data_IF_408768674770
#
_entry.id   IF_408768674770
#
_cell.length_a   1.000
_cell.length_b   1.000
_cell.length_c   1.000
_cell.angle_alpha   90.00
_cell.angle_beta   90.00
_cell.angle_gamma   90.00
#
_symmetry.space_group_name_H-M   'P 1'
#
loop_
_entity.id
_entity.type
_entity.pdbx_description
1 polymer ?
#
# COMPACT_ATOMS: atom_id res chain seq x y z
N UNK A 1 34.50 -28.39 26.53
CA UNK A 1 33.57 -27.28 25.55
C UNK A 1 32.48 -27.05 26.23
N UNK A 2 32.24 -25.61 26.52
CA UNK A 2 31.45 -25.00 27.58
C UNK A 2 30.01 -25.13 26.79
N UNK A 3 28.81 -25.59 27.29
CA UNK A 3 27.73 -25.42 26.56
C UNK A 3 26.81 -23.95 26.44
N UNK A 4 26.79 -23.48 25.30
CA UNK A 4 26.78 -22.59 25.14
C UNK A 4 24.77 -22.17 25.80
N UNK A 5 24.80 -20.84 25.87
CA UNK A 5 23.59 -20.27 26.99
C UNK A 5 22.35 -20.57 26.29
N UNK A 6 22.27 -20.58 24.89
CA UNK A 6 21.35 -21.46 24.33
C UNK A 6 21.00 -22.93 24.22
N UNK A 7 22.18 -23.76 24.32
CA UNK A 7 21.90 -24.64 24.80
C UNK A 7 21.16 -25.03 26.00
N UNK A 8 21.40 -24.48 27.13
CA UNK A 8 21.38 -24.64 28.54
C UNK A 8 19.67 -24.22 28.48
N UNK A 9 19.57 -23.30 27.71
CA UNK A 9 18.23 -22.67 27.12
C UNK A 9 16.99 -23.99 26.36
N UNK A 10 17.41 -24.24 25.81
CA UNK A 10 16.92 -25.69 25.35
C UNK A 10 16.70 -26.69 25.89
N UNK A 11 18.05 -27.30 26.60
CA UNK A 11 17.64 -28.11 27.72
C UNK A 11 16.85 -28.50 28.58
N UNK A 12 17.01 -27.05 29.33
CA UNK A 12 15.73 -26.95 30.27
C UNK A 12 14.18 -27.14 30.02
N UNK A 13 14.10 -26.41 28.61
CA UNK A 13 12.95 -26.56 27.96
C UNK A 13 12.51 -27.46 27.58
N UNK A 14 13.11 -28.64 27.72
CA UNK A 14 12.36 -29.93 27.53
C UNK A 14 11.60 -30.36 28.88
N UNK A 15 12.58 -29.68 30.16
CA UNK A 15 11.58 -30.53 31.17
C UNK A 15 10.67 -29.49 32.20
N UNK A 16 10.80 -27.93 31.82
CA UNK A 16 9.68 -27.06 32.07
C UNK A 16 9.07 -26.45 30.97
N UNK A 17 8.43 -26.26 30.63
CA UNK A 17 6.78 -25.89 30.24
C UNK A 17 6.59 -24.16 29.98
N UNK A 18 7.13 -23.54 31.43
CA UNK A 18 7.26 -22.02 31.34
C UNK A 18 8.21 -21.39 31.22
N UNK A 19 8.38 -20.59 30.13
CA UNK A 19 10.13 -19.63 30.10
C UNK A 19 10.10 -19.19 31.05
N UNK A 20 9.15 -18.43 31.95
CA UNK A 20 9.98 -17.44 33.01
C UNK A 20 10.15 -17.89 34.13
N UNK A 21 9.92 -19.58 34.05
CA UNK A 21 11.21 -20.48 35.26
C UNK A 21 12.52 -20.42 34.90
N UNK A 22 12.36 -20.27 33.49
CA UNK A 22 13.86 -20.11 32.91
C UNK A 22 14.70 -19.39 32.71
N UNK A 23 13.75 -18.38 32.77
CA UNK A 23 14.02 -16.90 32.54
C UNK A 23 14.95 -16.42 34.41
N UNK A 24 13.91 -16.62 35.09
CA UNK A 24 14.17 -16.83 36.67
C UNK A 24 15.63 -17.32 36.90
N UNK A 25 15.77 -18.93 36.28
CA UNK A 25 16.67 -19.87 37.31
C UNK A 25 18.17 -19.45 36.68
N UNK A 26 17.94 -18.67 35.20
CA UNK A 26 18.73 -18.43 34.52
C UNK A 26 19.46 -16.90 34.74
N UNK A 27 19.05 -15.89 35.27
CA UNK A 27 18.61 -14.47 35.51
C UNK A 27 18.75 -13.83 34.45
N UNK A 28 17.97 -13.99 33.30
CA UNK A 28 17.71 -13.28 32.26
C UNK A 28 16.39 -12.73 31.82
N UNK A 29 16.10 -11.87 31.30
CA UNK A 29 14.97 -11.44 30.50
C UNK A 29 13.91 -12.54 30.08
N UNK A 30 12.63 -12.59 30.65
CA UNK A 30 11.80 -13.99 29.59
C UNK A 30 12.05 -13.77 28.34
N UNK A 31 12.10 -12.43 27.80
CA UNK A 31 12.40 -12.20 25.90
C UNK A 31 13.31 -12.94 25.46
N UNK A 32 14.93 -12.81 26.28
CA UNK A 32 15.80 -13.55 25.63
C UNK A 32 15.25 -15.36 25.76
N UNK A 33 14.78 -16.02 26.75
CA UNK A 33 14.54 -17.30 26.57
C UNK A 33 13.28 -17.68 25.57
N UNK A 34 12.30 -16.70 25.35
CA UNK A 34 11.24 -17.08 24.27
C UNK A 34 12.12 -16.40 22.44
N UNK A 35 12.95 -15.54 22.66
CA UNK A 35 13.52 -15.73 21.86
C UNK A 35 14.62 -16.64 21.16
N UNK A 36 15.03 -17.45 22.24
CA UNK A 36 16.13 -18.62 21.98
C UNK A 36 15.20 -20.12 21.54
N UNK A 37 14.00 -20.33 22.17
CA UNK A 37 12.89 -20.99 21.94
C UNK A 37 12.13 -20.53 20.80
N UNK A 38 11.80 -20.03 20.62
CA UNK A 38 11.34 -19.30 18.74
C UNK A 38 12.23 -19.70 18.13
N UNK A 39 13.77 -19.52 17.94
CA UNK A 39 14.03 -19.55 17.28
C UNK A 39 14.59 -18.10 16.74
N UNK A 40 14.32 -17.00 16.66
CA UNK A 40 14.37 -15.44 16.81
C UNK A 40 15.74 -15.49 17.15
N UNK A 41 16.26 -15.85 18.22
CA UNK A 41 17.98 -15.29 18.57
C UNK A 41 18.67 -16.50 17.82
N UNK A 42 19.74 -16.45 17.14
CA UNK A 42 20.55 -17.28 16.64
C UNK A 42 21.57 -17.10 17.65
N UNK A 43 21.86 -18.84 17.75
CA UNK A 43 23.39 -18.97 18.99
C UNK A 43 24.51 -18.35 19.14
N UNK A 44 24.71 -17.76 18.05
CA UNK A 44 25.99 -17.00 17.53
C UNK A 44 25.82 -16.10 18.28
N UNK A 45 24.80 -15.12 18.61
CA UNK A 45 24.39 -14.10 18.75
C UNK A 45 24.61 -13.76 20.54
N UNK A 46 24.71 -15.08 20.89
CA UNK A 46 24.67 -15.22 22.34
C UNK A 46 25.98 -16.30 23.24
N UNK A 47 26.92 -16.40 21.91
CA UNK A 47 28.32 -17.12 21.97
C UNK A 47 29.46 -16.13 23.04
N UNK A 48 29.32 -14.72 23.37
CA UNK A 48 29.76 -13.64 24.00
C UNK A 48 28.93 -12.99 25.18
N UNK A 49 27.89 -13.93 25.49
CA UNK A 49 26.78 -13.51 26.45
C UNK A 49 27.39 -13.19 27.88
N UNK A 50 27.75 -12.57 29.05
CA UNK A 50 28.36 -12.53 29.90
C UNK A 50 27.04 -12.14 30.77
N UNK A 51 26.64 -12.94 31.62
CA UNK A 51 25.44 -13.31 32.59
C UNK A 51 25.75 -12.37 33.69
N UNK A 52 27.01 -12.23 34.07
CA UNK A 52 27.49 -10.85 35.13
C UNK A 52 27.49 -9.64 34.80
N UNK A 53 27.42 -9.02 33.57
CA UNK A 53 27.58 -7.84 32.74
C UNK A 53 26.45 -7.91 31.30
N UNK A 54 25.26 -7.62 31.31
CA UNK A 54 24.15 -7.95 30.92
C UNK A 54 24.44 -7.01 29.56
N UNK A 55 25.10 -6.89 28.71
CA UNK A 55 24.94 -6.02 27.37
C UNK A 55 23.66 -5.35 26.96
N UNK A 56 23.49 -4.45 26.90
CA UNK A 56 22.52 -3.69 26.58
C UNK A 56 21.79 -4.17 25.37
N UNK A 57 20.87 -5.01 25.37
CA UNK A 57 21.02 -5.83 23.83
C UNK A 57 19.62 -4.53 22.92
N UNK A 58 20.50 -4.12 22.13
CA UNK A 58 19.82 -3.02 20.99
C UNK A 58 18.91 -4.21 20.65
N UNK A 59 17.48 -4.53 20.45
CA UNK A 59 16.55 -4.75 19.47
C UNK A 59 16.48 -3.75 18.53
N UNK A 60 16.86 -4.58 17.99
CA UNK A 60 17.20 -3.88 16.28
C UNK A 60 15.71 -4.47 15.63
N UNK A 61 14.89 -3.84 15.22
CA UNK A 61 13.76 -3.86 14.67
C UNK A 61 14.51 -4.39 13.05
N UNK A 62 14.48 -5.71 13.49
CA UNK A 62 15.00 -6.08 11.77
C UNK A 62 13.23 -5.92 11.05
N UNK A 63 13.67 -4.85 10.09
CA UNK A 63 12.75 -4.30 8.95
C UNK A 63 12.15 -5.89 8.19
N UNK A 64 11.11 -6.25 8.89
CA UNK A 64 10.51 -7.80 7.78
C UNK A 64 10.48 -6.91 6.49
N UNK A 65 11.30 -7.36 5.83
CA UNK A 65 11.42 -7.28 4.11
C UNK A 65 9.85 -7.90 3.67
N UNK A 66 8.76 -7.25 3.71
CA UNK A 66 7.86 -7.00 3.41
C UNK A 66 7.94 -6.69 1.90
N UNK A 67 7.80 -7.96 0.67
CA UNK A 67 7.81 -7.67 -0.80
C UNK A 67 7.27 -6.60 -0.84
N UNK A 68 7.32 -5.29 -1.33
CA UNK A 68 6.43 -4.04 -1.65
C UNK A 68 5.23 -4.76 -2.18
N UNK A 69 4.22 -3.71 -2.06
CA UNK A 69 2.99 -4.15 -2.64
C UNK A 69 2.51 -3.10 -3.72
N UNK A 70 2.34 -3.60 -5.27
CA UNK A 70 2.31 -2.23 -5.96
C UNK A 70 0.68 -2.64 -6.33
N UNK A 71 0.45 -1.13 -5.85
CA UNK A 71 -1.36 -1.24 -6.47
C UNK A 71 -1.71 -0.26 -7.68
N UNK A 72 -2.36 -0.65 -8.80
CA UNK A 72 -2.30 0.37 -9.44
C UNK A 72 -3.80 0.73 -9.39
N UNK A 73 -3.86 2.15 -10.19
CA UNK A 73 -5.20 2.48 -10.50
C UNK A 73 -6.06 2.67 -11.38
N UNK A 74 -6.39 2.15 -12.37
CA UNK A 74 -7.15 2.74 -13.73
C UNK A 74 -8.35 3.36 -13.17
N UNK A 75 -8.93 4.13 -14.74
CA UNK A 75 -10.25 4.49 -13.80
C UNK A 75 -11.22 4.95 -15.54
N UNK A 76 -12.38 4.78 -14.90
CA UNK A 76 -13.66 5.29 -16.36
C UNK A 76 -13.38 6.84 -16.36
N UNK A 77 -12.84 7.24 -15.93
CA UNK A 77 -12.55 8.70 -15.75
C UNK A 77 -11.08 9.15 -15.06
N UNK A 78 -10.18 9.75 -16.31
CA UNK A 78 -8.96 9.77 -15.63
C UNK A 78 -8.41 10.86 -14.16
N UNK A 79 -9.52 11.93 -14.13
CA UNK A 79 -9.55 12.86 -12.93
C UNK A 79 -9.52 12.08 -12.02
N UNK A 80 -10.65 10.86 -11.99
CA UNK A 80 -11.44 10.58 -10.77
C UNK A 80 -10.18 9.15 -10.48
N UNK A 81 -9.18 8.59 -11.04
CA UNK A 81 -8.15 7.57 -11.20
C UNK A 81 -6.99 8.15 -10.56
N UNK A 82 -6.41 9.76 -10.50
CA UNK A 82 -5.55 10.24 -10.03
C UNK A 82 -5.55 10.43 -8.97
N UNK A 83 -7.49 10.83 -8.45
CA UNK A 83 -7.80 11.48 -7.05
C UNK A 83 -7.87 10.36 -6.42
N UNK A 84 -8.73 9.59 -6.86
CA UNK A 84 -8.69 7.95 -5.76
C UNK A 84 -7.22 7.24 -5.46
N UNK A 85 -6.02 7.43 -6.26
CA UNK A 85 -4.77 6.93 -5.94
C UNK A 85 -4.12 8.33 -4.91
N UNK A 86 -4.37 9.42 -4.93
CA UNK A 86 -3.48 10.66 -4.25
C UNK A 86 -4.58 10.05 -2.98
N UNK A 87 -5.74 10.11 -2.99
CA UNK A 87 -6.60 9.33 -1.51
C UNK A 87 -6.04 8.26 -0.91
N UNK A 88 -5.75 6.98 -1.50
CA UNK A 88 -5.60 5.77 -0.92
C UNK A 88 -4.57 5.79 -0.23
N UNK A 89 -3.28 6.65 -1.33
CA UNK A 89 -1.89 6.57 -0.85
C UNK A 89 -1.93 7.44 0.11
N UNK A 90 -2.14 8.72 0.56
CA UNK A 90 -1.99 9.68 1.39
C UNK A 90 -2.65 9.14 2.96
N UNK A 91 -3.91 8.65 2.57
CA UNK A 91 -4.68 8.28 3.86
C UNK A 91 -3.54 6.76 4.59
N UNK A 92 -3.53 6.19 3.57
CA UNK A 92 -2.43 4.33 4.13
C UNK A 92 -1.17 5.67 4.80
N UNK A 93 -0.39 5.96 4.28
CA UNK A 93 0.49 6.74 4.63
C UNK A 93 0.10 7.53 6.09
N UNK A 94 -0.64 7.95 5.98
CA UNK A 94 -0.78 8.83 7.64
C UNK A 94 -1.33 7.90 8.55
N UNK A 95 -2.23 6.38 8.30
CA UNK A 95 -1.84 5.54 9.21
C UNK A 95 -1.17 4.25 9.33
N UNK A 96 -0.01 4.56 8.60
CA UNK A 96 1.39 3.54 9.19
C UNK A 96 2.59 3.96 9.21
N UNK A 97 3.31 3.21 9.70
CA UNK A 97 4.46 3.83 10.16
C UNK A 97 5.61 3.36 8.75
N UNK A 98 5.51 2.83 7.75
CA UNK A 98 6.29 2.20 6.79
C UNK A 98 6.33 3.10 5.15
N UNK A 99 7.00 2.99 4.68
CA UNK A 99 7.25 3.85 3.45
C UNK A 99 6.35 3.59 2.24
N UNK A 100 5.37 4.70 2.07
CA UNK A 100 4.46 4.42 1.06
C UNK A 100 4.84 5.54 -0.49
N UNK A 101 4.55 5.11 -1.95
CA UNK A 101 5.22 5.52 -2.74
C UNK A 101 4.06 6.19 -4.04
N UNK A 102 4.32 6.61 -4.50
CA UNK A 102 2.96 7.25 -5.37
C UNK A 102 4.35 7.00 -6.86
N UNK A 103 3.70 6.21 -7.76
CA UNK A 103 4.30 6.72 -9.12
C UNK A 103 3.37 6.97 -10.34
N UNK A 104 3.41 7.97 -10.56
CA UNK A 104 3.06 8.72 -11.65
C UNK A 104 2.98 8.50 -13.18
N UNK A 105 2.94 7.76 -13.45
CA UNK A 105 2.73 7.11 -14.97
C UNK A 105 1.49 7.94 -15.90
N UNK A 106 0.66 8.52 -15.51
CA UNK A 106 -0.23 9.47 -16.61
C UNK A 106 0.48 10.18 -17.37
N UNK A 107 -0.20 10.32 -18.90
CA UNK A 107 0.21 11.44 -19.60
C UNK A 107 0.19 12.38 -19.32
N UNK A 108 -0.73 12.99 -18.34
CA UNK A 108 -0.89 13.94 -17.88
C UNK A 108 -0.95 13.98 -16.11
N UNK A 109 0.22 14.50 -15.40
CA UNK A 109 0.38 13.55 -14.24
C UNK A 109 -0.32 15.22 -13.29
N UNK A 110 -1.12 14.69 -12.03
CA UNK A 110 -1.40 15.83 -11.26
C UNK A 110 -1.31 15.00 -9.69
N UNK A 111 -0.82 14.14 -9.72
CA UNK A 111 -0.63 13.90 -8.54
C UNK A 111 0.25 14.88 -7.43
N UNK A 112 1.35 15.59 -8.40
CA UNK A 112 2.27 17.13 -7.50
C UNK A 112 0.83 17.94 -7.08
N UNK A 113 0.18 17.93 -7.71
CA UNK A 113 -1.22 18.76 -7.43
C UNK A 113 -2.13 18.43 -6.55
N UNK A 114 -2.78 17.88 -6.65
CA UNK A 114 -3.78 16.76 -5.92
C UNK A 114 -2.68 16.90 -4.44
N UNK A 115 -1.93 16.25 -3.96
CA UNK A 115 -1.08 16.37 -3.30
C UNK A 115 -0.44 17.48 -2.27
N UNK A 116 -0.57 18.22 -3.01
CA UNK A 116 0.25 20.19 -2.55
C UNK A 116 1.24 20.10 -2.45
N UNK A 117 2.21 19.07 -3.44
CA UNK A 117 3.85 18.72 -3.30
C UNK A 117 4.65 19.64 -3.90
N UNK A 118 4.09 20.16 -4.88
CA UNK A 118 4.75 21.21 -5.91
C UNK A 118 3.76 22.76 -6.24
N UNK A 119 4.02 23.43 -4.78
CA UNK A 119 3.94 25.00 -5.44
C UNK A 119 3.97 25.77 -6.70
N UNK A 120 5.13 25.27 -7.70
CA UNK A 120 5.83 25.72 -7.54
C UNK A 120 7.51 25.11 -8.65
N UNK A 121 7.56 24.37 -8.75
CA UNK A 121 8.50 23.43 -9.88
C UNK A 121 8.59 22.20 -10.22
N UNK A 122 8.11 22.00 -11.26
CA UNK A 122 7.90 20.77 -11.91
C UNK A 122 9.08 20.13 -12.06
N UNK A 123 10.24 21.17 -12.44
CA UNK A 123 11.41 20.58 -12.85
C UNK A 123 11.93 19.56 -11.33
N UNK A 124 12.11 20.28 -10.39
CA UNK A 124 12.64 19.83 -8.98
C UNK A 124 11.41 18.34 -8.53
N UNK A 125 10.81 17.96 -9.42
CA UNK A 125 10.04 16.60 -9.07
C UNK A 125 10.93 15.84 -9.98
N UNK A 126 11.15 14.82 -9.50
CA UNK A 126 12.31 13.68 -9.94
C UNK A 126 11.45 13.32 -11.50
N UNK A 127 11.96 13.67 -12.60
CA UNK A 127 11.79 13.08 -13.92
C UNK A 127 12.37 12.12 -13.69
N UNK A 128 12.00 10.66 -13.97
CA UNK A 128 12.46 9.70 -13.79
C UNK A 128 13.35 9.20 -15.13
N UNK A 129 12.64 9.90 -15.94
CA UNK A 129 13.27 10.15 -17.83
C UNK A 129 14.90 10.33 -17.94
N UNK A 130 14.89 11.53 -17.29
CA UNK A 130 16.57 12.14 -16.37
C UNK A 130 17.27 11.59 -15.72
N UNK A 131 16.63 10.73 -15.00
CA UNK A 131 17.98 9.89 -14.21
C UNK A 131 18.67 8.58 -14.91
N UNK A 132 19.74 8.84 -14.58
CA UNK A 132 21.07 8.07 -15.16
C UNK A 132 21.32 7.16 -14.15
N UNK A 133 20.74 7.35 -12.91
CA UNK A 133 21.28 6.24 -11.56
C UNK A 133 20.20 5.47 -11.45
N UNK A 134 20.64 3.83 -10.77
CA UNK A 134 19.43 2.61 -10.69
C UNK A 134 18.73 3.09 -9.58
N UNK A 135 19.51 3.43 -8.34
CA UNK A 135 18.55 3.12 -7.07
C UNK A 135 17.75 4.56 -7.42
N UNK A 136 16.68 4.49 -6.90
CA UNK A 136 15.60 5.68 -6.66
C UNK A 136 15.55 5.77 -4.86
N UNK A 137 15.81 4.85 -3.82
CA UNK A 137 15.61 5.49 -2.54
C UNK A 137 15.91 6.91 -2.32
N UNK A 138 15.06 7.20 -1.60
CA UNK A 138 14.90 8.46 -1.38
C UNK A 138 15.10 9.89 -1.99
N UNK A 139 15.13 9.42 -3.36
CA UNK A 139 14.82 10.41 -4.88
C UNK A 139 13.58 11.00 -4.74
N UNK A 140 12.28 10.03 -4.43
CA UNK A 140 10.92 10.59 -4.57
C UNK A 140 10.78 11.82 -3.49
N UNK A 141 10.20 12.74 -4.08
CA UNK A 141 9.60 13.96 -3.80
C UNK A 141 8.79 13.62 -2.10
N UNK A 142 9.45 13.76 -1.35
CA UNK A 142 8.89 14.09 -0.01
C UNK A 142 7.34 14.59 0.41
N UNK A 143 6.00 14.31 0.78
CA UNK A 143 5.05 15.27 1.00
C UNK A 143 5.23 16.06 2.45
N UNK A 144 5.12 17.03 1.96
CA UNK A 144 5.37 18.31 3.26
C UNK A 144 4.85 18.03 4.68
N UNK A 145 3.71 17.45 4.55
CA UNK A 145 3.38 17.22 5.84
C UNK A 145 3.38 15.42 6.44
N UNK A 146 3.42 14.48 5.23
CA UNK A 146 3.29 12.98 5.46
C UNK A 146 4.77 12.41 5.25
N UNK A 147 5.47 12.22 6.36
CA UNK A 147 6.91 12.09 6.29
C UNK A 147 7.18 11.02 5.76
N UNK A 148 6.25 9.87 5.48
CA UNK A 148 6.72 8.21 4.59
C UNK A 148 5.76 8.53 3.07
N UNK A 149 5.45 9.35 3.07
CA UNK A 149 5.05 9.42 1.80
C UNK A 149 6.26 10.21 0.55
N UNK A 150 6.90 9.14 -0.55
CA UNK A 150 7.35 9.65 -1.63
C UNK A 150 6.18 9.84 -2.54
N UNK A 151 6.51 11.27 -3.72
CA UNK A 151 5.76 11.28 -4.99
C UNK A 151 6.87 11.17 -5.94
N UNK A 152 6.88 10.28 -6.89
CA UNK A 152 7.71 10.29 -8.13
C UNK A 152 7.05 10.48 -9.43
N UNK A 153 7.48 10.86 -10.42
CA UNK A 153 6.89 11.11 -11.65
C UNK A 153 7.64 10.98 -12.92
N UNK A 154 6.63 10.11 -13.92
CA UNK A 154 7.49 9.27 -14.66
C UNK A 154 7.55 10.22 -16.25
N UNK A 155 6.57 11.24 -16.06
CA UNK A 155 6.84 12.30 -16.96
C UNK A 155 5.88 13.28 -17.01
N UNK A 156 6.90 14.37 -16.87
CA UNK A 156 6.02 15.78 -16.38
C UNK A 156 5.15 16.31 -17.78
N UNK A 157 5.03 15.72 -19.18
CA UNK A 157 4.45 16.17 -19.87
C UNK A 157 4.51 15.30 -21.15
N UNK A 158 3.30 15.66 -22.30
CA UNK A 158 3.90 15.02 -23.84
C UNK A 158 5.12 14.33 -24.31
N UNK A 159 5.68 15.48 -24.37
CA UNK A 159 7.02 15.19 -24.91
C UNK A 159 7.85 14.23 -24.31
N UNK A 160 7.84 14.11 -23.03
CA UNK A 160 8.42 13.85 -22.11
C UNK A 160 8.22 12.04 -21.99
N UNK A 161 6.55 11.79 -22.17
CA UNK A 161 5.96 11.00 -22.13
C UNK A 161 6.04 9.82 -22.96
N UNK A 162 6.60 10.38 -24.70
CA UNK A 162 6.19 9.89 -25.57
C UNK A 162 8.09 9.48 -25.75
N UNK A 163 9.13 9.73 -25.34
CA UNK A 163 10.53 9.42 -25.30
C UNK A 163 10.70 8.35 -23.59
N UNK A 164 10.11 7.89 -23.27
CA UNK A 164 9.79 7.32 -22.04
C UNK A 164 9.67 5.55 -22.25
N UNK A 165 10.61 5.24 -22.60
CA UNK A 165 10.71 3.38 -23.36
C UNK A 165 9.97 2.75 -21.53
N UNK A 166 9.77 1.62 -22.88
CA UNK A 166 9.19 0.58 -21.34
C UNK A 166 9.75 -0.27 -20.75
N UNK A 167 11.18 -0.08 -21.39
CA UNK A 167 12.23 -0.70 -20.16
C UNK A 167 12.20 -0.20 -19.41
N UNK A 168 12.37 1.85 -19.20
CA UNK A 168 12.65 2.40 -18.04
C UNK A 168 11.32 2.15 -17.45
N UNK A 169 9.92 2.53 -17.80
CA UNK A 169 9.08 2.21 -16.68
C UNK A 169 8.85 0.91 -16.05
N UNK A 170 9.48 0.22 -16.66
CA UNK A 170 9.81 -1.44 -16.07
C UNK A 170 10.89 -1.61 -15.02
N UNK A 171 11.86 -1.06 -15.18
CA UNK A 171 13.19 -0.41 -13.73
C UNK A 171 12.51 0.51 -13.13
N UNK A 172 11.78 1.71 -13.54
CA UNK A 172 11.49 2.54 -12.46
C UNK A 172 10.45 1.06 -11.49
N UNK A 173 9.21 0.93 -11.88
CA UNK A 173 8.35 -0.10 -11.73
C UNK A 173 9.01 -1.36 -10.09
N UNK A 174 9.86 -1.89 -11.01
CA UNK A 174 11.10 -2.91 -9.70
C UNK A 174 11.69 -2.08 -9.16
N UNK A 175 12.24 -1.37 -9.22
CA UNK A 175 13.41 -0.46 -8.23
C UNK A 175 12.16 0.40 -7.19
N UNK A 176 11.05 0.69 -7.62
CA UNK A 176 10.43 1.59 -6.47
C UNK A 176 9.27 0.15 -6.04
N UNK A 177 9.21 -0.26 -6.18
CA UNK A 177 8.86 -1.70 -5.62
C UNK A 177 9.58 -2.69 -4.82
N UNK A 178 11.17 -1.99 -4.79
CA UNK A 178 12.42 -2.83 -4.10
C UNK A 178 11.97 -1.54 -2.82
N UNK A 179 12.33 -0.84 -3.23
CA UNK A 179 12.47 0.62 -1.71
C UNK A 179 11.51 1.28 -0.97
N UNK A 180 10.04 0.66 -1.42
CA UNK A 180 8.73 0.82 -0.29
C UNK A 180 7.74 -0.03 0.12
N UNK A 181 7.43 0.27 0.88
CA UNK A 181 6.86 -0.96 1.46
C UNK A 181 5.35 -1.02 0.68
N UNK A 182 4.40 -0.24 0.20
CA UNK A 182 3.57 0.25 -0.38
C UNK A 182 3.58 0.84 -1.75
N UNK A 183 3.45 0.90 -3.19
CA UNK A 183 3.59 1.56 -4.23
C UNK A 183 2.36 1.75 -4.88
N UNK A 184 1.55 2.82 -4.90
CA UNK A 184 0.74 3.24 -5.64
C UNK A 184 0.65 3.77 -7.20
N UNK A 185 0.40 3.52 -8.15
CA UNK A 185 0.40 4.04 -8.92
C UNK A 185 -0.87 4.04 -10.25
N UNK A 186 -0.28 5.21 -10.08
CA UNK A 186 -1.42 6.10 -10.85
C UNK A 186 -1.13 5.53 -12.16
N UNK A 187 -1.93 4.64 -12.87
CA UNK A 187 -1.77 4.07 -14.27
C UNK A 187 -1.73 5.17 -15.49
N UNK A 188 -0.94 4.98 -17.06
CA UNK A 188 -1.31 5.50 -17.51
C UNK A 188 -2.70 5.50 -18.33
N UNK A 189 -3.63 6.52 -19.17
CA UNK A 189 -4.88 6.04 -19.76
C UNK A 189 -4.74 5.29 -20.76
N UNK A 190 -3.64 4.96 -21.26
CA UNK A 190 -3.34 4.53 -22.83
C UNK A 190 -2.91 3.24 -22.97
N UNK A 191 -1.93 3.00 -24.29
CA UNK A 191 -1.14 1.85 -24.60
C UNK A 191 0.02 1.50 -23.85
N UNK A 192 0.03 1.88 -22.47
CA UNK A 192 1.07 0.91 -21.81
C UNK A 192 0.36 0.45 -20.79
N UNK A 193 -0.84 -0.08 -20.44
CA UNK A 193 -1.36 -1.15 -19.99
C UNK A 193 -0.37 -2.62 -20.13
N UNK A 194 -0.41 -2.84 -21.45
CA UNK A 194 0.74 -4.27 -21.66
C UNK A 194 1.55 -4.29 -21.00
N UNK A 195 2.72 -3.10 -20.75
CA UNK A 195 3.57 -2.96 -20.14
C UNK A 195 3.82 -2.68 -18.47
N UNK A 196 2.73 -2.06 -17.70
CA UNK A 196 2.42 -1.98 -16.58
C UNK A 196 1.58 -2.66 -15.94
N UNK A 197 0.42 -3.05 -16.48
CA UNK A 197 -0.18 -3.66 -15.70
C UNK A 197 0.46 -5.21 -15.05
N UNK A 198 0.98 -5.91 -15.50
CA UNK A 198 1.35 -7.30 -15.35
C UNK A 198 2.60 -7.07 -14.47
N UNK A 199 3.11 -6.00 -13.72
CA UNK A 199 3.80 -5.82 -12.81
C UNK A 199 2.63 -5.61 -11.20
N UNK A 200 1.72 -5.33 -11.24
CA UNK A 200 0.65 -4.56 -10.16
C UNK A 200 0.49 -5.97 -9.45
N UNK A 201 0.78 -6.53 -8.45
CA UNK A 201 0.05 -7.19 -6.78
C UNK A 201 -1.61 -7.11 -7.13
N UNK A 202 -1.95 -6.00 -7.15
CA UNK A 202 -3.47 -5.68 -7.19
C UNK A 202 -3.73 -4.27 -8.11
N UNK A 203 -5.19 -4.39 -8.59
CA UNK A 203 -5.49 -3.22 -10.01
C UNK A 203 -6.63 -3.00 -8.92
N UNK A 204 -7.24 -1.55 -8.73
CA UNK A 204 -8.26 -0.87 -8.43
C UNK A 204 -8.56 -0.49 -9.62
N UNK A 205 -10.08 -0.45 -9.88
CA UNK A 205 -10.64 0.21 -10.80
C UNK A 205 -12.18 1.05 -10.67
N UNK A 206 -11.25 2.50 -10.71
CA UNK A 206 -12.49 3.45 -10.17
C UNK A 206 -13.37 3.72 -10.95
N UNK A 207 -14.52 3.13 -10.62
CA UNK A 207 -16.05 3.15 -11.45
C UNK A 207 -16.56 4.36 -11.71
N UNK A 208 -16.87 5.56 -12.49
CA UNK A 208 -17.71 6.75 -12.32
C UNK A 208 -19.44 5.69 -12.49
N UNK A 209 -19.95 6.36 -11.62
CA UNK A 209 -21.55 5.17 -11.65
C UNK A 209 -22.80 6.00 -12.96
N UNK A 210 -21.83 7.21 -13.75
CA UNK A 210 -22.99 7.08 -14.70
C UNK A 210 -22.82 6.12 -15.88
N UNK A 211 -23.56 5.99 -16.52
CA UNK A 211 -24.44 4.75 -17.55
C UNK A 211 -22.55 5.00 -18.66
N UNK A 212 -22.30 6.23 -18.73
CA UNK A 212 -20.39 6.75 -19.50
C UNK A 212 -19.19 5.38 -19.31
N UNK A 213 -19.31 5.96 -18.02
CA UNK A 213 -18.45 5.53 -16.99
C UNK A 213 -18.87 4.00 -16.88
N UNK A 214 -20.35 3.29 -16.46
CA UNK A 214 -20.55 2.11 -16.65
C UNK A 214 -19.83 1.33 -17.90
N UNK A 215 -20.36 1.93 -18.96
CA UNK A 215 -19.83 1.45 -20.54
C UNK A 215 -18.76 1.40 -20.87
N UNK A 216 -17.52 2.27 -20.51
CA UNK A 216 -16.14 2.28 -20.29
C UNK A 216 -15.29 1.43 -19.41
N UNK A 217 -16.18 0.67 -18.33
CA UNK A 217 -15.61 -0.06 -17.44
C UNK A 217 -15.70 -1.71 -18.30
N UNK A 218 -16.82 -1.80 -19.28
CA UNK A 218 -16.67 -2.78 -19.57
C UNK A 218 -15.63 -2.97 -20.83
N UNK A 219 -14.75 -2.10 -21.36
CA UNK A 219 -14.08 -2.14 -22.40
C UNK A 219 -12.70 -2.38 -21.76
N UNK A 220 -12.61 -1.75 -19.87
CA UNK A 220 -11.69 -1.98 -19.21
C UNK A 220 -11.34 -3.16 -19.17
N UNK A 221 -13.06 -3.83 -18.67
CA UNK A 221 -12.60 -5.39 -17.95
C UNK A 221 -12.33 -6.43 -19.20
N UNK A 222 -12.98 -6.18 -20.45
CA UNK A 222 -12.53 -7.21 -21.32
C UNK A 222 -10.90 -7.12 -22.14
N UNK A 223 -10.44 -5.52 -21.67
CA UNK A 223 -8.99 -5.95 -21.67
C UNK A 223 -8.09 -6.76 -20.64
N UNK A 224 -8.33 -6.13 -19.34
CA UNK A 224 -7.87 -7.16 -18.62
C UNK A 224 -8.41 -8.42 -18.16
N UNK A 225 -9.17 -8.95 -18.71
CA UNK A 225 -9.74 -10.40 -18.61
C UNK A 225 -8.38 -10.99 -19.62
N UNK A 226 -8.50 -10.51 -20.91
CA UNK A 226 -7.43 -10.57 -21.62
C UNK A 226 -5.85 -10.96 -21.69
N UNK A 227 -5.79 -10.20 -20.59
CA UNK A 227 -4.24 -10.47 -20.11
C UNK A 227 -4.42 -10.95 -18.95
N UNK A 228 -5.62 -11.88 -18.20
CA UNK A 228 -5.89 -12.81 -17.41
C UNK A 228 -5.01 -12.31 -15.78
N UNK A 229 -5.56 -11.27 -15.96
CA UNK A 229 -5.36 -10.26 -14.40
C UNK A 229 -6.64 -9.89 -13.50
N UNK A 230 -7.66 -10.39 -14.18
CA UNK A 230 -8.85 -10.67 -13.12
C UNK A 230 -9.28 -11.05 -11.62
N UNK A 231 -8.07 -11.79 -11.12
CA UNK A 231 -8.36 -12.80 -10.12
C UNK A 231 -7.86 -11.45 -9.15
N UNK A 232 -6.58 -10.35 -9.97
CA UNK A 232 -6.08 -9.66 -8.69
C UNK A 232 -6.82 -7.81 -8.81
N UNK A 233 -8.05 -8.01 -9.35
CA UNK A 233 -8.57 -6.67 -9.57
C UNK A 233 -9.84 -6.75 -8.57
N UNK A 234 -9.87 -5.30 -8.65
CA UNK A 234 -11.17 -4.71 -7.45
C UNK A 234 -11.85 -3.48 -7.87
N UNK A 235 -12.82 -3.03 -7.81
CA UNK A 235 -13.62 -1.93 -8.36
C UNK A 235 -14.04 -1.15 -7.14
N UNK A 236 -13.82 0.24 -7.50
CA UNK A 236 -14.45 1.38 -6.62
C UNK A 236 -15.29 2.15 -7.10
N UNK A 237 -16.26 2.36 -6.59
CA UNK A 237 -17.73 2.94 -7.25
C UNK A 237 -17.20 4.47 -6.73
N UNK A 238 -17.75 5.39 -7.95
CA UNK A 238 -17.23 7.02 -7.64
C UNK A 238 -18.39 7.88 -8.24
N UNK A 239 -18.31 8.71 -7.16
CA UNK A 239 -19.60 9.67 -7.12
C UNK A 239 -20.63 9.13 -7.52
N UNK A 240 -20.99 8.44 -6.14
CA UNK A 240 -22.45 7.92 -5.74
C UNK A 240 -23.06 8.99 -4.87
N UNK A 241 -24.35 9.43 -5.60
CA UNK A 241 -25.22 10.03 -5.23
C UNK A 241 -25.31 11.56 -6.08
N UNK A 242 -24.35 11.58 -6.98
CA UNK A 242 -24.18 12.59 -8.26
C UNK A 242 -25.21 12.45 -9.02
N UNK A 243 -25.99 13.87 -8.80
CA UNK A 243 -27.12 13.76 -10.63
C UNK A 243 -26.48 13.08 -11.84
N UNK A 244 -28.03 12.32 -11.38
CA UNK A 244 -27.88 11.47 -13.10
C UNK A 244 -26.54 9.91 -13.44
N UNK A 245 -25.74 9.93 -11.76
CA UNK A 245 -25.75 8.59 -11.78
C UNK A 245 -26.49 7.68 -11.65
N UNK A 246 -26.33 5.89 -11.93
CA UNK A 246 -26.72 5.43 -11.19
C UNK A 246 -26.32 4.58 -9.72
N UNK A 247 -27.67 4.49 -9.17
CA UNK A 247 -27.57 4.06 -7.92
C UNK A 247 -26.28 2.74 -7.57
N UNK A 248 -25.56 2.89 -6.11
CA UNK A 248 -24.72 1.86 -5.89
C UNK A 248 -24.78 0.51 -6.54
N UNK A 249 -26.76 0.39 -5.69
CA UNK A 249 -26.68 -1.27 -6.30
C UNK A 249 -27.08 -1.93 -7.43
N UNK A 250 -27.27 -0.43 -8.43
CA UNK A 250 -27.86 -0.69 -9.28
C UNK A 250 -26.62 -0.70 -10.63
N UNK A 251 -25.42 -0.13 -9.94
CA UNK A 251 -24.10 0.20 -10.57
C UNK A 251 -23.11 -1.07 -10.32
N UNK A 252 -23.80 -1.88 -9.38
CA UNK A 252 -23.12 -3.45 -8.56
C UNK A 252 -23.90 -4.80 -9.64
N UNK A 253 -24.93 -4.45 -10.03
CA UNK A 253 -25.74 -5.36 -10.81
C UNK A 253 -25.20 -5.11 -12.28
N UNK A 254 -24.98 -3.72 -12.81
CA UNK A 254 -24.32 -3.58 -14.18
C UNK A 254 -22.35 -4.23 -14.08
N UNK A 255 -21.97 -3.80 -13.09
CA UNK A 255 -20.66 -4.91 -12.66
C UNK A 255 -21.07 -5.99 -12.72
N UNK A 256 -21.51 -6.63 -12.01
CA UNK A 256 -21.82 -8.20 -12.13
C UNK A 256 -22.01 -8.99 -13.70
N UNK A 257 -23.24 -8.47 -14.31
CA UNK A 257 -23.26 -8.68 -15.33
C UNK A 257 -22.30 -8.35 -16.56
N UNK A 258 -21.29 -7.56 -16.33
CA UNK A 258 -20.00 -7.14 -17.20
C UNK A 258 -19.06 -8.20 -16.95
N UNK A 259 -18.97 -8.35 -15.78
CA UNK A 259 -17.60 -9.31 -15.32
C UNK A 259 -17.50 -9.21 -13.67
N UNK A 260 -17.72 -10.02 -13.20
CA UNK A 260 -18.42 -10.42 -11.15
C UNK A 260 -16.98 -9.63 -10.47
N UNK A 261 -16.44 -8.97 -10.66
CA UNK A 261 -15.50 -8.11 -9.82
C UNK A 261 -16.27 -7.73 -8.79
N UNK A 262 -15.19 -8.05 -7.36
CA UNK A 262 -15.82 -7.36 -5.83
C UNK A 262 -15.47 -6.10 -6.04
N UNK A 263 -16.16 -5.30 -5.63
CA UNK A 263 -16.63 -3.64 -5.31
C UNK A 263 -16.28 -3.71 -3.67
N UNK A 264 -15.01 -3.06 -3.76
CA UNK A 264 -14.38 -2.87 -2.47
C UNK A 264 -14.95 -1.94 -1.91
N UNK A 265 -15.35 -0.20 -2.28
CA UNK A 265 -15.51 0.78 -2.22
C UNK A 265 -16.38 1.58 -3.01
N UNK A 266 -17.39 2.66 -2.34
CA UNK A 266 -18.45 3.19 -2.72
C UNK A 266 -18.16 5.05 -2.47
N UNK A 267 -17.71 5.69 -3.48
CA UNK A 267 -16.92 6.80 -2.92
C UNK A 267 -18.05 8.04 -3.13
N UNK A 268 -18.86 8.71 -2.27
CA UNK A 268 -19.85 9.63 -2.27
C UNK A 268 -19.38 10.96 -3.30
N UNK A 269 -20.34 11.52 -4.02
CA UNK A 269 -20.15 12.74 -4.71
C UNK A 269 -19.84 13.47 -3.50
N UNK A 270 -18.45 14.35 -3.69
CA UNK A 270 -18.24 15.17 -3.14
C UNK A 270 -17.19 16.54 -3.52
N UNK A 271 -17.66 17.67 -3.80
CA UNK A 271 -16.98 18.60 -4.88
C UNK A 271 -15.39 19.00 -3.87
N UNK A 272 -15.92 18.77 -2.48
CA UNK A 272 -14.47 19.96 -1.79
C UNK A 272 -13.35 18.16 -1.71
N UNK A 273 -13.79 17.35 -2.21
CA UNK A 273 -12.44 16.18 -2.30
C UNK A 273 -11.45 16.74 -3.74
N UNK A 274 -11.92 17.66 -4.18
CA UNK A 274 -11.16 18.07 -5.37
C UNK A 274 -10.46 18.91 -5.32
N UNK A 275 -10.13 19.92 -3.79
CA UNK A 275 -9.18 21.02 -2.84
C UNK A 275 -7.98 19.71 -2.26
N UNK A 276 -7.22 20.14 -2.81
CA UNK A 276 -5.60 19.28 -2.21
C UNK A 276 -5.69 19.64 -0.36
N UNK A 277 -5.84 20.76 0.06
CA UNK A 277 -6.09 21.01 1.57
C UNK A 277 -6.78 20.05 2.15
N UNK A 278 -8.13 19.18 1.76
CA UNK A 278 -8.87 18.01 2.20
C UNK A 278 -8.77 16.73 1.48
N UNK A 279 -7.04 16.50 2.02
CA UNK A 279 -6.83 15.05 1.31
C UNK A 279 -7.20 14.04 2.64
N UNK A 280 -6.91 14.45 3.74
CA UNK A 280 -6.92 14.33 4.84
C UNK A 280 -8.00 14.88 5.58
N UNK A 281 -8.96 15.69 5.55
CA UNK A 281 -9.99 16.44 5.88
C UNK A 281 -10.90 15.12 6.42
N UNK A 282 -11.35 14.84 7.95
CA UNK A 282 -12.73 14.34 8.28
C UNK A 282 -13.85 14.59 7.52
N UNK A 283 -14.37 13.70 6.63
CA UNK A 283 -15.53 14.11 5.53
C UNK A 283 -16.35 11.97 5.08
N UNK A 284 -17.40 12.23 4.68
CA UNK A 284 -18.13 11.19 4.21
C UNK A 284 -17.20 10.26 3.02
N UNK A 285 -16.29 11.12 2.40
CA UNK A 285 -15.53 10.07 1.39
C UNK A 285 -14.24 9.98 2.07
N UNK A 286 -13.38 10.82 2.90
CA UNK A 286 -12.53 10.23 4.05
C UNK A 286 -12.88 9.14 4.48
N UNK A 287 -13.63 9.05 5.18
CA UNK A 287 -14.11 7.21 5.95
C UNK A 287 -14.06 6.36 4.90
N UNK A 288 -14.82 6.72 3.76
CA UNK A 288 -14.94 5.40 2.56
C UNK A 288 -13.59 5.19 1.88
N UNK A 289 -13.09 5.73 2.04
CA UNK A 289 -11.44 5.44 1.74
C UNK A 289 -10.34 4.69 2.97
N UNK A 290 -10.86 5.03 3.96
CA UNK A 290 -10.36 4.31 5.42
C UNK A 290 -10.76 3.05 4.81
N UNK A 291 -12.09 2.81 4.77
CA UNK A 291 -12.93 1.49 4.97
C UNK A 291 -12.62 0.65 3.44
N UNK A 292 -12.13 1.33 2.57
CA UNK A 292 -11.71 0.94 1.03
C UNK A 292 -10.53 0.18 1.39
N UNK A 293 -9.35 0.84 1.84
CA UNK A 293 -8.06 0.35 2.00
C UNK A 293 -7.97 -0.54 3.18
N UNK A 294 -9.07 -0.77 4.15
CA UNK A 294 -9.08 -1.77 5.22
C UNK A 294 -9.44 -2.82 4.51
N UNK A 295 -10.18 -3.00 3.19
CA UNK A 295 -10.11 -4.15 2.14
C UNK A 295 -9.68 -4.61 1.78
N UNK A 296 -8.37 -3.64 1.15
CA UNK A 296 -7.05 -4.03 0.55
C UNK A 296 -6.15 -4.49 1.61
N UNK A 297 -6.01 -3.86 2.28
CA UNK A 297 -4.95 -4.44 3.42
C UNK A 297 -5.51 -5.13 4.72
N UNK A 298 -5.74 -5.79 4.85
CA UNK A 298 -6.42 -6.91 6.28
C UNK A 298 -4.97 -6.56 7.56
N UNK A 299 -3.86 -5.53 7.31
CA UNK A 299 -3.43 -5.40 8.52
C UNK A 299 -3.47 -3.87 8.90
N UNK A 300 -4.42 -3.18 8.15
CA UNK A 300 -4.72 -2.16 8.68
C UNK A 300 -5.45 -1.97 10.24
N UNK A 301 -5.48 -1.14 11.23
CA UNK A 301 -6.70 -1.34 12.18
C UNK A 301 -7.49 -0.80 11.78
N UNK A 302 -8.85 -1.90 12.17
CA UNK A 302 -10.21 -1.79 12.04
C UNK A 302 -10.79 -1.36 13.34
N UNK A 303 -11.60 -0.72 12.93
CA UNK A 303 -12.54 -0.80 14.12
C UNK A 303 -13.25 -2.19 14.75
N UNK A 304 -12.46 -2.57 15.83
CA UNK A 304 -12.92 -3.76 16.41
C UNK A 304 -14.16 -3.83 16.23
N UNK A 305 -14.96 -5.05 15.14
CA UNK A 305 -16.47 -4.97 15.59
C UNK A 305 -16.77 -5.59 17.33
N UNK A 306 -17.22 -4.27 17.96
CA UNK A 306 -17.82 -4.41 19.09
C UNK A 306 -18.84 -5.81 19.00
N UNK A 307 -18.44 -6.50 19.62
CA UNK A 307 -19.27 -7.83 19.82
C UNK A 307 -19.39 -8.76 18.97
N UNK A 308 -18.42 -10.16 18.55
CA UNK A 308 -18.74 -11.32 18.71
C UNK A 308 -18.61 -12.32 19.90
N UNK A 309 -17.83 -11.57 21.08
CA UNK A 309 -17.57 -12.38 22.16
C UNK A 309 -18.87 -11.90 23.70
N UNK A 310 -19.01 -11.11 23.16
CA UNK A 310 -19.95 -10.35 24.04
C UNK A 310 -21.52 -11.05 24.06
N UNK A 311 -22.23 -11.64 22.76
CA UNK A 311 -22.91 -12.45 22.50
C UNK A 311 -23.20 -13.52 23.33
N UNK A 312 -21.49 -14.11 23.52
CA UNK A 312 -21.67 -16.03 24.08
C UNK A 312 -21.67 -15.73 25.59
N UNK A 313 -21.28 -15.09 26.19
CA UNK A 313 -21.43 -14.72 28.01
C UNK A 313 -22.55 -13.92 28.34
N UNK A 314 -24.00 -13.95 27.48
CA UNK A 314 -24.79 -13.23 28.00
C UNK A 314 -26.00 -14.26 27.22
N UNK A 315 -26.00 -15.60 26.77
CA UNK A 315 -27.05 -16.33 26.04
C UNK A 315 -26.91 -17.67 26.87
#
# INVERSE_FOLDING_TARGET
>A
MGQSLADRIRGMAQYLDDPQVIANTLGLEISVVEGVLSGEIPNESLEDYDLAKPVEIKVVEQKRFIRSRAIGVVATNNFEGSLLTAYLAANLADQVSYDVAIADFNEYPVQSTLLSINKADHAASINFLFSEEDDFKSKGKHHPAIKNLSLFLGATNISQNRVLTDEKIISLLIDISTNYSVVFIDCPNTSRWETVLPYLDFLIIAVDQSLVGLSRFAHIYNYINALNITDRASIVLVNDGQTNNTSSTDARKHIHMTGNLPVVGVLPYDNAVRKPENILKASKYHTEIINTLRQVFTDLPGEKKKGFLQAILTG
#
